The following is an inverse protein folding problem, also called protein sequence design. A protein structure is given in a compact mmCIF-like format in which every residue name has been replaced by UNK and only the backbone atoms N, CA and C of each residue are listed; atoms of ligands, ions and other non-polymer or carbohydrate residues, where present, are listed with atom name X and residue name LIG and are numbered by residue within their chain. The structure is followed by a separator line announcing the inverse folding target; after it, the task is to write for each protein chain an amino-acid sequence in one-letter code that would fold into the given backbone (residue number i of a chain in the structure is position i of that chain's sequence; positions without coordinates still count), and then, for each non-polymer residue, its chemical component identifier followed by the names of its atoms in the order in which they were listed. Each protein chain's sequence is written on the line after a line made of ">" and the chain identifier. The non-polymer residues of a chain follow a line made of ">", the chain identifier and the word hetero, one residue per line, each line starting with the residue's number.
data_IF_060662364927
#
_entry.id   IF_060662364927
#
_cell.length_a   1.000
_cell.length_b   1.000
_cell.length_c   1.000
_cell.angle_alpha   90.00
_cell.angle_beta   90.00
_cell.angle_gamma   90.00
#
_symmetry.space_group_name_H-M   'P 1'
#
loop_
_entity.id
_entity.type
_entity.pdbx_description
1 polymer ?
#
# COMPACT_ATOMS: atom_id res chain seq x y z
N UNK A 1 22.77 -18.70 -6.28
CA UNK A 1 21.60 -18.89 -6.48
C UNK A 1 20.47 -17.92 -6.93
N UNK A 2 20.02 -18.19 -7.86
CA UNK A 2 18.72 -17.03 -8.17
C UNK A 2 17.72 -17.45 -7.05
N UNK A 3 17.12 -16.68 -6.34
CA UNK A 3 15.62 -16.55 -6.22
C UNK A 3 14.66 -17.25 -6.90
N UNK A 4 14.12 -18.43 -6.26
CA UNK A 4 12.75 -19.36 -6.86
C UNK A 4 12.03 -17.67 -6.90
N UNK A 5 10.91 -18.29 -8.19
CA UNK A 5 9.84 -17.04 -8.42
C UNK A 5 8.90 -16.95 -7.27
N UNK A 6 8.36 -18.06 -6.42
CA UNK A 6 7.76 -18.28 -5.06
C UNK A 6 8.23 -17.35 -4.10
N UNK A 7 9.73 -17.15 -3.91
CA UNK A 7 10.40 -16.62 -2.85
C UNK A 7 10.08 -15.02 -3.47
N UNK A 8 9.87 -14.50 -4.55
CA UNK A 8 10.22 -13.44 -5.11
C UNK A 8 9.00 -12.23 -5.43
N UNK A 9 7.43 -13.65 -5.44
CA UNK A 9 6.12 -13.33 -4.95
C UNK A 9 6.05 -12.98 -3.45
N UNK A 10 6.86 -13.73 -2.99
CA UNK A 10 6.46 -13.59 -1.56
C UNK A 10 7.34 -12.22 -0.54
N UNK A 11 8.21 -11.70 -1.55
CA UNK A 11 9.28 -10.14 -1.34
C UNK A 11 8.46 -9.00 -2.18
N UNK A 12 8.14 -9.40 -2.98
CA UNK A 12 7.13 -8.50 -3.75
C UNK A 12 5.66 -8.04 -2.66
N UNK A 13 5.30 -9.15 -1.87
CA UNK A 13 4.41 -9.05 -1.10
C UNK A 13 4.40 -8.10 0.17
N UNK A 14 5.68 -8.44 0.44
CA UNK A 14 6.47 -7.98 1.52
C UNK A 14 6.56 -6.47 1.47
N UNK A 15 7.44 -6.25 0.42
CA UNK A 15 7.58 -4.87 0.31
C UNK A 15 6.49 -3.56 -0.33
N UNK A 16 5.32 -4.09 -0.60
CA UNK A 16 4.38 -3.52 -0.85
C UNK A 16 3.40 -3.57 0.68
N UNK A 17 3.44 -4.49 1.48
CA UNK A 17 3.15 -3.94 2.79
C UNK A 17 3.61 -3.27 3.25
N UNK A 18 5.22 -3.08 3.37
CA UNK A 18 5.97 -2.21 4.23
C UNK A 18 5.66 -0.26 3.40
N UNK A 19 5.58 -0.65 2.06
CA UNK A 19 5.47 0.86 1.20
C UNK A 19 3.92 1.60 1.96
N UNK A 20 2.73 0.65 2.18
CA UNK A 20 1.44 0.65 2.33
C UNK A 20 1.47 1.69 3.78
N UNK A 21 2.15 0.52 4.75
CA UNK A 21 2.51 1.07 5.95
C UNK A 21 3.34 2.93 6.00
N UNK A 22 4.35 3.05 4.99
CA UNK A 22 5.17 3.92 5.46
C UNK A 22 4.13 4.99 4.64
N UNK A 23 3.70 4.67 3.71
CA UNK A 23 2.34 5.96 3.02
C UNK A 23 1.44 6.46 3.70
N UNK A 24 0.95 5.32 4.51
CA UNK A 24 -0.27 5.89 5.86
C UNK A 24 0.74 6.53 6.92
N UNK A 25 1.71 5.93 7.38
CA UNK A 25 2.12 7.04 7.92
C UNK A 25 2.37 8.41 7.54
N UNK A 26 3.03 8.50 6.18
CA UNK A 26 3.12 9.94 6.18
C UNK A 26 1.88 10.59 5.70
N UNK A 27 0.74 10.28 5.67
CA UNK A 27 -0.44 10.64 5.40
C UNK A 27 -0.82 11.16 7.10
N UNK A 28 -0.49 10.87 7.85
CA UNK A 28 -0.63 10.91 9.25
C UNK A 28 0.45 12.02 9.68
N UNK A 29 1.43 12.22 9.31
CA UNK A 29 2.45 13.32 9.68
C UNK A 29 1.55 15.07 8.59
N UNK A 30 1.31 14.26 7.63
CA UNK A 30 0.53 15.59 7.03
C UNK A 30 -0.84 16.16 7.65
N UNK A 31 -1.41 15.27 8.22
CA UNK A 31 -3.17 15.77 9.02
C UNK A 31 -2.46 15.65 10.37
N UNK A 32 -1.32 16.03 10.95
CA UNK A 32 -0.37 17.08 12.17
C UNK A 32 -0.26 18.05 11.89
N UNK A 33 0.35 17.81 10.28
CA UNK A 33 0.58 19.26 10.02
C UNK A 33 -0.35 20.33 10.07
N UNK A 34 -1.65 19.73 9.63
CA UNK A 34 -2.44 20.58 9.12
C UNK A 34 -3.11 20.80 10.65
N UNK A 35 -3.54 20.35 11.28
CA UNK A 35 -4.28 20.21 12.61
C UNK A 35 -3.14 21.11 13.66
N UNK A 36 -1.82 21.09 13.15
CA UNK A 36 -1.16 22.10 14.08
C UNK A 36 -0.63 23.55 13.86
N UNK A 37 -0.62 23.99 12.41
CA UNK A 37 -0.42 24.48 11.47
C UNK A 37 -1.88 25.75 11.12
N UNK A 38 -2.67 25.09 10.46
CA UNK A 38 -3.65 25.80 9.61
C UNK A 38 -5.14 25.46 10.58
N UNK A 39 -4.91 24.76 11.08
CA UNK A 39 -6.59 24.24 12.29
C UNK A 39 -6.17 24.87 13.58
N UNK A 40 -5.27 25.56 14.14
CA UNK A 40 -4.50 25.73 15.17
C UNK A 40 -4.36 27.54 15.19
N UNK A 41 -5.88 27.97 15.76
CA UNK A 41 -5.56 29.92 16.63
C UNK A 41 -3.97 30.21 16.69
N UNK A 42 -3.57 29.16 17.61
CA UNK A 42 -2.34 29.60 18.59
C UNK A 42 -1.35 29.76 17.69
N UNK A 43 -0.89 29.13 17.08
CA UNK A 43 -0.24 28.47 15.21
C UNK A 43 -0.24 29.88 15.01
N UNK A 44 -1.80 30.53 14.20
CA UNK A 44 -2.18 31.71 13.49
C UNK A 44 -1.55 32.66 14.31
N UNK A 45 -1.96 32.82 15.39
CA UNK A 45 -1.76 33.56 16.17
C UNK A 45 0.08 34.47 16.35
N UNK A 46 0.65 33.51 16.68
CA UNK A 46 2.51 33.17 16.35
C UNK A 46 2.84 33.30 15.18
N UNK A 47 2.33 33.03 13.86
CA UNK A 47 2.05 33.55 12.83
C UNK A 47 2.65 35.08 12.39
N UNK A 48 1.63 35.93 13.07
CA UNK A 48 0.63 37.05 12.82
C UNK A 48 2.19 37.93 13.44
N UNK A 49 2.05 37.22 15.41
CA UNK A 49 3.26 38.23 15.72
C UNK A 49 4.30 37.97 15.46
N UNK A 50 4.99 36.84 14.47
CA UNK A 50 6.38 36.94 14.36
C UNK A 50 6.51 37.83 12.53
N UNK A 51 5.52 37.94 11.92
CA UNK A 51 5.03 38.35 11.16
C UNK A 51 5.60 40.24 11.38
N UNK A 52 4.93 40.81 12.22
CA UNK A 52 5.12 42.22 12.77
C UNK A 52 6.13 42.54 13.56
N UNK A 53 6.70 41.55 14.08
CA UNK A 53 8.38 41.73 14.23
C UNK A 53 9.52 41.61 12.86
N UNK A 54 9.41 40.72 12.34
CA UNK A 54 9.97 40.47 11.01
C UNK A 54 9.50 39.70 10.00
N UNK A 55 8.95 40.30 9.38
CA UNK A 55 8.04 40.24 7.70
C UNK A 55 8.54 39.34 6.88
N UNK A 56 9.73 39.57 6.33
CA UNK A 56 10.62 38.49 5.76
C UNK A 56 10.92 37.14 6.11
N UNK A 57 11.48 37.21 7.46
CA UNK A 57 11.74 35.74 7.53
C UNK A 57 10.61 34.76 7.94
N UNK A 58 9.30 35.61 8.13
CA UNK A 58 8.23 35.03 8.14
C UNK A 58 7.53 34.12 6.51
N UNK A 59 7.55 35.18 5.99
CA UNK A 59 7.27 35.10 4.62
C UNK A 59 8.14 33.93 4.29
N UNK A 60 9.52 33.89 3.82
CA UNK A 60 10.15 32.75 4.01
C UNK A 60 10.03 31.59 4.02
N UNK A 61 9.93 31.17 6.06
CA UNK A 61 9.47 30.14 6.47
C UNK A 61 7.84 29.73 5.86
N UNK A 62 7.32 30.32 5.38
CA UNK A 62 5.96 30.33 5.02
C UNK A 62 5.91 29.43 3.23
N UNK A 63 6.74 30.22 2.76
CA UNK A 63 7.02 29.73 1.40
C UNK A 63 7.86 28.27 1.38
N UNK A 64 8.66 27.90 2.35
CA UNK A 64 9.71 27.14 2.17
C UNK A 64 8.48 25.76 2.75
N UNK A 65 7.55 25.58 3.66
CA UNK A 65 6.69 25.04 4.38
C UNK A 65 5.67 24.61 3.00
N UNK A 66 5.32 25.75 2.09
CA UNK A 66 4.30 25.58 1.01
C UNK A 66 5.25 24.64 -0.43
N UNK A 67 6.59 25.00 -0.59
CA UNK A 67 7.38 24.36 -1.26
C UNK A 67 7.79 22.37 -0.69
N UNK A 68 7.85 22.53 0.59
CA UNK A 68 7.93 20.82 0.93
C UNK A 68 6.14 20.40 0.19
N UNK A 69 5.12 20.98 0.43
CA UNK A 69 4.07 20.47 0.56
C UNK A 69 4.04 20.15 -0.89
N UNK A 70 4.41 20.66 -1.96
CA UNK A 70 4.41 20.41 -3.31
C UNK A 70 5.30 19.25 -3.54
N UNK A 71 6.68 19.53 -2.99
CA UNK A 71 7.49 18.36 -3.49
C UNK A 71 6.72 17.05 -2.58
N UNK A 72 6.39 17.10 -1.54
CA UNK A 72 5.71 15.47 -0.96
C UNK A 72 4.70 15.09 -2.18
N UNK A 73 3.42 16.59 -2.66
CA UNK A 73 2.35 16.00 -3.93
C UNK A 73 3.19 14.98 -4.88
N UNK A 74 4.10 15.64 -5.36
CA UNK A 74 4.63 15.09 -6.54
C UNK A 74 5.67 13.76 -6.45
N UNK A 75 5.98 13.47 -5.15
CA UNK A 75 6.72 12.77 -4.74
C UNK A 75 5.65 11.03 -4.44
N UNK A 76 4.26 11.61 -3.77
CA UNK A 76 3.05 10.98 -3.53
C UNK A 76 2.69 10.49 -5.06
N UNK A 77 2.83 11.21 -5.88
CA UNK A 77 1.94 10.81 -7.36
C UNK A 77 3.00 10.06 -8.57
N UNK A 78 4.33 10.03 -7.96
CA UNK A 78 5.24 8.87 -8.71
C UNK A 78 5.38 7.55 -8.00
N UNK A 79 4.76 7.59 -6.43
CA UNK A 79 5.02 6.26 -6.09
C UNK A 79 3.57 5.86 -6.42
N UNK A 80 2.21 6.53 -6.33
CA UNK A 80 1.06 6.01 -7.27
C UNK A 80 1.32 5.39 -8.79
N UNK A 81 2.09 5.72 -9.54
CA UNK A 81 2.39 5.42 -10.58
C UNK A 81 3.23 4.05 -10.60
N UNK A 82 4.44 4.23 -9.46
CA UNK A 82 5.05 2.84 -9.26
C UNK A 82 4.29 2.02 -8.86
N UNK A 83 2.98 2.09 -8.12
CA UNK A 83 2.31 1.40 -7.20
C UNK A 83 1.39 0.41 -7.98
N UNK A 84 1.13 1.39 -9.41
CA UNK A 84 0.08 1.05 -10.61
C UNK A 84 0.69 0.12 -11.28
N UNK A 85 1.97 0.07 -11.54
CA UNK A 85 3.02 -0.82 -12.83
C UNK A 85 3.21 -2.18 -11.76
N UNK A 86 3.36 -1.92 -10.64
CA UNK A 86 3.20 -3.25 -10.06
C UNK A 86 1.77 -3.89 -10.30
N UNK A 87 0.60 -3.50 -9.72
CA UNK A 87 -0.94 -4.07 -9.92
C UNK A 87 -0.87 -4.92 -11.25
N UNK A 88 -0.31 -4.06 -11.94
CA UNK A 88 -0.64 -4.68 -13.32
C UNK A 88 0.52 -5.59 -14.02
N UNK A 89 1.62 -5.69 -13.44
CA UNK A 89 2.04 -6.72 -13.57
C UNK A 89 1.81 -8.31 -12.75
N UNK A 90 1.13 -7.56 -11.63
CA UNK A 90 0.32 -8.60 -10.32
C UNK A 90 -0.47 -9.31 -11.27
N UNK A 91 -1.57 -8.85 -11.88
CA UNK A 91 -2.72 -8.99 -12.57
C UNK A 91 -2.66 -9.84 -13.78
N UNK A 92 -1.30 -9.86 -14.94
CA UNK A 92 -1.11 -10.17 -15.41
C UNK A 92 -0.25 -11.54 -15.01
N UNK A 93 0.86 -11.92 -14.29
CA UNK A 93 1.32 -12.77 -13.52
C UNK A 93 0.10 -13.90 -13.48
N UNK A 94 -1.31 -13.25 -12.49
CA UNK A 94 -2.07 -14.41 -12.08
C UNK A 94 -2.99 -14.55 -13.51
N UNK A 95 -3.39 -13.84 -14.22
CA UNK A 95 -3.86 -14.43 -15.52
C UNK A 95 -3.10 -15.34 -16.85
N UNK A 96 -1.78 -15.01 -16.32
CA UNK A 96 -0.94 -15.93 -17.61
C UNK A 96 -0.33 -17.47 -16.66
N UNK A 97 -0.54 -17.34 -15.40
CA UNK A 97 -0.45 -18.64 -14.89
C UNK A 97 -1.05 -19.74 -14.33
N UNK A 98 -2.70 -19.18 -14.48
CA UNK A 98 -3.75 -19.81 -15.15
C UNK A 98 -4.01 -20.09 -16.01
N UNK A 99 -3.60 -19.49 -17.52
CA UNK A 99 -3.77 -19.80 -18.45
C UNK A 99 -2.97 -20.91 -18.78
N UNK A 100 -1.09 -20.21 -18.81
CA UNK A 100 -0.51 -21.55 -19.42
C UNK A 100 -0.55 -22.58 -18.79
N UNK A 101 -0.81 -22.66 -17.02
CA UNK A 101 -0.90 -24.20 -16.49
C UNK A 101 -1.93 -24.31 -16.14
N UNK A 102 -3.17 -24.64 -17.07
CA UNK A 102 -4.36 -24.35 -16.96
C UNK A 102 -4.55 -26.37 -17.02
N UNK A 103 -3.68 -26.95 -17.67
CA UNK A 103 -3.78 -28.34 -17.55
C UNK A 103 -3.49 -28.98 -16.04
N UNK A 104 -2.55 -28.62 -15.80
CA UNK A 104 -1.78 -28.94 -14.42
C UNK A 104 -2.34 -28.26 -13.14
N UNK A 105 -3.23 -27.48 -12.98
CA UNK A 105 -4.26 -27.21 -12.27
C UNK A 105 -5.33 -27.99 -11.81
N UNK A 106 -5.94 -28.38 -13.30
CA UNK A 106 -7.08 -28.88 -13.95
C UNK A 106 -7.14 -30.88 -13.12
N UNK A 107 -5.64 -31.14 -13.53
CA UNK A 107 -5.34 -32.60 -12.65
C UNK A 107 -5.29 -32.12 -11.27
N UNK A 108 -4.31 -31.27 -10.67
CA UNK A 108 -4.70 -30.97 -9.30
C UNK A 108 -6.08 -31.28 -8.78
N UNK A 109 -6.69 -30.73 -9.24
CA UNK A 109 -8.34 -29.79 -8.93
C UNK A 109 -8.75 -31.35 -8.48
N UNK A 110 -8.59 -32.32 -9.50
CA UNK A 110 -9.37 -33.62 -10.26
C UNK A 110 -8.92 -34.58 -8.74
N UNK A 111 -7.66 -34.96 -9.10
CA UNK A 111 -6.66 -35.43 -7.49
C UNK A 111 -7.23 -35.18 -6.32
N UNK A 112 -7.31 -33.80 -5.93
CA UNK A 112 -8.13 -33.10 -4.83
C UNK A 112 -9.77 -33.66 -4.32
N UNK A 113 -10.31 -33.31 -5.43
CA UNK A 113 -11.53 -33.96 -5.67
C UNK A 113 -11.45 -35.57 -5.06
N UNK A 114 -11.01 -36.07 -6.15
CA UNK A 114 -10.70 -38.07 -5.94
C UNK A 114 -10.00 -38.32 -4.57
N UNK A 115 -9.63 -37.45 -3.82
CA UNK A 115 -8.86 -37.87 -1.91
C UNK A 115 -9.86 -37.08 -1.48
N UNK A 116 -11.05 -36.40 -1.91
CA UNK A 116 -12.28 -35.84 -0.89
C UNK A 116 -13.37 -36.89 -0.89
N UNK A 117 -13.44 -37.45 -2.23
CA UNK A 117 -14.49 -38.63 -2.33
C UNK A 117 -14.13 -39.86 -1.73
N UNK A 118 -13.53 -40.06 -1.50
CA UNK A 118 -12.49 -40.97 -0.72
C UNK A 118 -12.20 -40.95 0.86
N UNK A 119 -12.88 -40.29 1.44
CA UNK A 119 -12.83 -39.76 3.11
C UNK A 119 -13.86 -40.68 3.54
N UNK A 120 -14.20 -41.41 4.22
CA UNK A 120 -15.75 -41.69 4.81
C UNK A 120 -16.20 -40.96 5.47
N UNK A 121 -17.29 -40.67 5.73
CA UNK A 121 -18.38 -40.09 6.29
C UNK A 121 -18.24 -40.62 8.04
N UNK A 122 -17.93 -38.80 8.46
CA UNK A 122 -17.52 -39.27 9.49
C UNK A 122 -18.73 -38.98 10.77
N UNK A 123 -19.99 -38.79 10.17
CA UNK A 123 -21.35 -39.02 10.32
C UNK A 123 -22.23 -40.10 9.62
N UNK A 124 -22.09 -41.01 9.53
CA UNK A 124 -23.11 -41.77 9.03
C UNK A 124 -24.41 -41.35 9.65
N UNK A 125 -25.70 -41.64 8.49
CA UNK A 125 -26.53 -40.80 8.76
C UNK A 125 -27.84 -41.92 9.92
N UNK A 126 -28.23 -41.27 11.09
CA UNK A 126 -28.43 -42.56 11.57
C UNK A 126 -29.27 -43.40 11.70
N UNK A 127 -28.99 -44.79 12.30
CA UNK A 127 -30.17 -45.94 12.43
C UNK A 127 -30.62 -45.56 13.46
N UNK A 128 -32.06 -45.37 13.19
CA UNK A 128 -32.86 -45.12 14.31
C UNK A 128 -33.21 -46.21 15.07
#
# INVERSE_FOLDING_TARGET
>A
MDKLPSARLTEALGLLQDAQSKIERAAEQLQIVDSTMIGSDEHRRLIVASSAENPQSAADDIRSHQAQAVEIAAMAADVAKCAKAVKGKAAFLGQALGSVYRDEIQAGDDEREAKRSKQPDLFPEGED
#
